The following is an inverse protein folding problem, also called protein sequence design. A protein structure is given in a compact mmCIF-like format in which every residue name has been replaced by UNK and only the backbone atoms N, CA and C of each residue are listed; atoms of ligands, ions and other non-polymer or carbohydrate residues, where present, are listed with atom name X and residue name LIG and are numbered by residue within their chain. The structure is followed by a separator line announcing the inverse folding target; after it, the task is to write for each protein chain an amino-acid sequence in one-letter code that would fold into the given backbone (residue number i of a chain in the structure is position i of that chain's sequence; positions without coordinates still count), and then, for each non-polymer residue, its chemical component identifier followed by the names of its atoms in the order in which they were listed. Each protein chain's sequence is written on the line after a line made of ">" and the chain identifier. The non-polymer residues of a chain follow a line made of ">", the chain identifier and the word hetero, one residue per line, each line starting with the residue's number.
data_IF_627985102111
#
_entry.id   IF_627985102111
#
_cell.length_a   1.000
_cell.length_b   1.000
_cell.length_c   1.000
_cell.angle_alpha   90.00
_cell.angle_beta   90.00
_cell.angle_gamma   90.00
#
_symmetry.space_group_name_H-M   'P 1'
#
loop_
_entity.id
_entity.type
_entity.pdbx_description
1 polymer ?
#
# COMPACT_ATOMS: atom_id res chain seq x y z
N UNK A 1 -36.76 32.65 9.82
CA UNK A 1 -35.90 31.37 10.92
C UNK A 1 -35.98 30.17 9.93
N UNK A 2 -37.22 29.78 10.06
CA UNK A 2 -37.71 27.98 9.69
C UNK A 2 -36.59 27.92 8.11
N UNK A 3 -36.81 28.82 6.87
CA UNK A 3 -36.13 28.64 5.66
C UNK A 3 -34.44 28.81 6.08
N UNK A 4 -34.04 29.37 7.02
CA UNK A 4 -32.37 29.80 6.93
C UNK A 4 -32.02 28.36 7.66
N UNK A 5 -32.87 27.66 8.69
CA UNK A 5 -32.80 26.46 8.74
C UNK A 5 -33.06 25.12 8.17
N UNK A 6 -33.85 25.28 7.02
CA UNK A 6 -34.04 24.17 5.47
C UNK A 6 -32.77 24.58 4.77
N UNK A 7 -32.47 25.57 4.50
CA UNK A 7 -31.06 26.15 3.64
C UNK A 7 -29.61 25.55 4.24
N UNK A 8 -29.37 25.35 5.49
CA UNK A 8 -28.34 25.05 6.61
C UNK A 8 -28.45 23.49 6.30
N UNK A 9 -29.24 23.02 6.31
CA UNK A 9 -29.58 21.27 6.43
C UNK A 9 -29.20 21.04 5.07
N UNK A 10 -29.49 21.61 4.01
CA UNK A 10 -29.60 21.14 2.61
C UNK A 10 -28.03 21.50 2.34
N UNK A 11 -27.57 22.16 2.39
CA UNK A 11 -26.53 22.51 2.27
C UNK A 11 -25.02 21.39 2.83
N UNK A 12 -25.24 21.20 3.82
CA UNK A 12 -24.94 20.46 5.22
C UNK A 12 -25.04 18.59 4.30
N UNK A 13 -25.64 18.51 4.08
CA UNK A 13 -26.41 17.19 3.37
C UNK A 13 -26.07 16.94 1.80
N UNK A 14 -25.39 18.47 0.98
CA UNK A 14 -25.03 18.03 0.03
C UNK A 14 -23.38 17.82 -0.24
N UNK A 15 -22.92 18.39 1.24
CA UNK A 15 -21.61 18.22 1.24
C UNK A 15 -21.27 16.85 1.38
N UNK A 16 -22.20 16.01 1.99
CA UNK A 16 -21.62 14.57 2.26
C UNK A 16 -22.09 13.78 1.20
N UNK A 17 -22.66 14.29 0.19
CA UNK A 17 -22.47 13.55 -1.16
C UNK A 17 -21.29 13.94 -2.01
N UNK A 18 -20.76 15.15 -1.84
CA UNK A 18 -19.63 15.00 -2.59
C UNK A 18 -18.33 14.40 -2.16
N UNK A 19 -18.25 13.56 -0.96
CA UNK A 19 -16.95 13.45 -0.19
C UNK A 19 -17.03 11.66 -0.09
N UNK A 20 -17.64 11.42 -1.48
CA UNK A 20 -18.06 9.65 -1.64
C UNK A 20 -17.40 8.58 -2.02
N UNK A 21 -16.04 8.96 -1.84
CA UNK A 21 -14.91 7.96 -1.90
C UNK A 21 -13.75 8.20 -1.18
N UNK A 22 -13.44 9.59 -0.75
CA UNK A 22 -12.15 9.87 -0.30
C UNK A 22 -11.90 9.65 1.32
N UNK A 23 -12.81 9.07 1.91
CA UNK A 23 -12.79 8.60 3.37
C UNK A 23 -12.63 6.93 4.12
N UNK A 24 -12.71 6.05 3.10
CA UNK A 24 -12.22 4.84 3.25
C UNK A 24 -10.95 4.39 2.43
N UNK A 25 -9.87 4.80 2.07
CA UNK A 25 -8.80 4.40 1.97
C UNK A 25 -7.32 4.95 2.75
N UNK A 26 -7.85 5.12 4.10
CA UNK A 26 -6.79 5.53 5.02
C UNK A 26 -6.60 4.01 5.86
N UNK A 27 -7.64 2.87 5.60
CA UNK A 27 -7.45 1.91 5.93
C UNK A 27 -6.30 1.55 6.89
N UNK A 28 -6.71 1.70 8.35
CA UNK A 28 -5.46 1.10 9.46
C UNK A 28 -3.77 1.70 9.63
N UNK A 29 -4.06 2.53 10.12
CA UNK A 29 -2.59 2.69 10.57
C UNK A 29 -2.37 1.35 11.80
N UNK A 30 -1.88 0.46 11.55
CA UNK A 30 -1.94 -1.04 12.30
C UNK A 30 -1.96 -2.30 11.44
N UNK A 31 -0.95 -3.14 10.98
CA UNK A 31 -0.96 -4.34 10.75
C UNK A 31 -2.36 -4.60 9.46
N UNK A 32 -2.47 -4.19 8.30
CA UNK A 32 -3.46 -4.89 7.58
C UNK A 32 -3.48 -3.35 6.66
N UNK A 33 -2.89 -2.24 6.85
CA UNK A 33 -2.96 -0.80 6.64
C UNK A 33 -2.40 -0.55 4.82
N UNK A 34 -3.30 -0.13 3.76
CA UNK A 34 -2.30 0.17 3.33
C UNK A 34 -2.66 1.15 2.38
N UNK A 35 -1.73 1.76 2.17
CA UNK A 35 -1.58 3.17 1.68
C UNK A 35 -1.34 3.39 0.42
N UNK A 36 -1.41 4.19 -0.51
CA UNK A 36 -1.09 4.62 -1.53
C UNK A 36 -0.48 6.15 -1.58
N UNK A 37 0.72 6.20 -2.00
CA UNK A 37 1.32 7.55 -1.79
C UNK A 37 2.63 7.95 -2.95
N UNK A 38 2.43 8.61 -3.71
CA UNK A 38 3.17 9.16 -4.54
C UNK A 38 3.84 8.03 -5.78
N UNK A 39 3.07 7.43 -6.28
CA UNK A 39 2.86 6.74 -7.09
C UNK A 39 4.05 4.80 -6.38
N UNK A 40 3.79 4.86 -5.41
CA UNK A 40 4.20 3.50 -4.38
C UNK A 40 3.17 2.99 -3.14
N UNK A 41 3.01 2.02 -3.30
CA UNK A 41 1.94 1.33 -3.14
C UNK A 41 2.60 0.68 -1.65
N UNK A 42 2.31 1.30 -0.69
CA UNK A 42 2.81 0.69 1.09
C UNK A 42 1.59 -0.08 1.55
N UNK A 43 1.78 -1.36 1.86
CA UNK A 43 1.26 -2.45 2.86
C UNK A 43 2.26 -2.91 4.10
N UNK A 44 2.10 -2.94 5.20
CA UNK A 44 1.75 -3.49 6.33
C UNK A 44 1.55 -4.84 6.33
N UNK A 45 1.97 -6.30 6.49
CA UNK A 45 1.47 -7.17 6.73
C UNK A 45 2.05 -7.95 8.26
N UNK A 46 1.37 -8.26 8.73
CA UNK A 46 1.97 -9.31 10.16
C UNK A 46 2.59 -10.87 9.76
N UNK A 47 3.81 -10.52 9.00
CA UNK A 47 4.56 -11.27 8.71
C UNK A 47 5.92 -11.15 8.74
N UNK A 48 6.35 -12.14 8.97
CA UNK A 48 8.19 -11.94 9.26
C UNK A 48 8.57 -11.43 8.09
N UNK A 49 9.47 -10.80 8.37
CA UNK A 49 10.49 -10.24 7.21
C UNK A 49 11.23 -11.36 6.09
N UNK A 50 11.52 -12.21 6.28
CA UNK A 50 11.95 -13.03 5.52
C UNK A 50 11.00 -14.20 4.72
N UNK A 51 9.84 -13.70 5.34
CA UNK A 51 8.80 -14.81 4.74
C UNK A 51 7.73 -13.93 3.69
N UNK A 52 7.71 -12.40 3.83
CA UNK A 52 7.66 -11.68 3.13
C UNK A 52 8.50 -11.14 1.43
N UNK A 53 9.58 -11.30 2.17
CA UNK A 53 10.66 -11.52 0.96
C UNK A 53 10.65 -12.86 0.39
N UNK A 54 10.69 -13.69 0.36
CA UNK A 54 10.49 -14.98 0.07
C UNK A 54 8.48 -15.35 -1.05
N UNK A 55 8.06 -14.61 -0.49
CA UNK A 55 6.61 -14.68 -1.13
C UNK A 55 6.75 -13.27 -2.09
N UNK A 56 7.70 -12.65 -2.26
CA UNK A 56 7.55 -11.47 -3.26
C UNK A 56 8.52 -11.77 -4.10
N UNK A 57 9.45 -12.49 -4.31
CA UNK A 57 10.26 -13.49 -4.91
C UNK A 57 9.46 -14.71 -5.80
N UNK A 58 8.56 -14.86 -4.77
CA UNK A 58 7.93 -16.05 -5.69
C UNK A 58 6.89 -15.23 -6.48
N UNK A 59 6.14 -14.34 -6.09
CA UNK A 59 4.80 -13.90 -6.91
C UNK A 59 5.76 -13.29 -8.23
N UNK A 60 7.18 -12.49 -8.39
CA UNK A 60 7.98 -12.51 -9.36
C UNK A 60 8.38 -13.27 -10.23
N UNK A 61 8.67 -14.56 -9.87
CA UNK A 61 8.62 -15.92 -10.37
C UNK A 61 7.44 -16.56 -11.25
N UNK A 62 6.37 -16.44 -10.39
CA UNK A 62 4.82 -17.14 -10.92
C UNK A 62 4.37 -16.06 -11.94
N UNK A 63 4.99 -14.85 -11.82
CA UNK A 63 4.85 -13.94 -13.16
C UNK A 63 5.69 -14.18 -13.90
N UNK A 64 6.84 -15.23 -14.19
CA UNK A 64 7.96 -15.01 -15.25
C UNK A 64 8.80 -13.95 -14.98
N UNK A 65 8.43 -12.98 -13.83
CA UNK A 65 9.40 -11.92 -14.37
C UNK A 65 10.94 -11.99 -13.42
N UNK A 66 11.89 -11.76 -14.14
CA UNK A 66 13.40 -12.23 -13.46
C UNK A 66 13.53 -10.93 -12.45
N UNK A 67 14.01 -11.44 -11.53
CA UNK A 67 15.06 -10.52 -10.43
C UNK A 67 16.07 -10.04 -11.32
N UNK A 68 16.13 -9.15 -11.27
CA UNK A 68 17.71 -7.97 -11.53
C UNK A 68 18.41 -7.61 -10.70
N UNK A 69 18.66 -7.85 -9.75
CA UNK A 69 19.16 -7.28 -8.50
C UNK A 69 18.27 -7.55 -7.49
N UNK A 70 18.93 -8.03 -6.45
CA UNK A 70 18.43 -8.45 -4.89
C UNK A 70 19.66 -8.16 -3.78
N UNK A 71 19.01 -6.99 -2.86
CA UNK A 71 19.37 -6.70 -1.48
C UNK A 71 19.01 -7.25 -0.38
N UNK A 72 19.49 -7.50 0.89
CA UNK A 72 18.98 -8.02 1.62
C UNK A 72 19.91 -7.74 2.90
N UNK A 73 19.39 -6.99 3.84
CA UNK A 73 20.57 -6.43 5.05
C UNK A 73 19.68 -7.07 6.48
N UNK A 74 18.88 -8.09 5.98
CA UNK A 74 18.43 -8.40 7.67
C UNK A 74 17.34 -7.64 8.31
N UNK A 75 17.01 -6.41 8.16
CA UNK A 75 16.04 -5.50 8.42
C UNK A 75 15.30 -5.05 6.81
N UNK A 76 16.04 -4.86 6.21
CA UNK A 76 15.79 -4.27 4.89
C UNK A 76 15.69 -5.02 3.47
N UNK A 77 14.64 -5.20 2.97
CA UNK A 77 15.24 -6.16 1.35
C UNK A 77 15.06 -5.13 0.39
N UNK A 78 15.48 -5.62 -0.97
CA UNK A 78 15.30 -4.60 -2.01
C UNK A 78 15.06 -5.21 -3.41
N UNK A 79 14.24 -5.87 -3.74
CA UNK A 79 14.02 -6.68 -4.95
C UNK A 79 13.79 -5.37 -6.47
N UNK A 80 14.73 -5.53 -7.46
CA UNK A 80 14.56 -4.98 -8.81
C UNK A 80 14.29 -6.06 -9.72
N UNK A 81 13.31 -5.88 -10.42
CA UNK A 81 13.01 -6.11 -11.60
C UNK A 81 12.27 -5.76 -12.71
N UNK A 82 12.72 -6.36 -13.72
CA UNK A 82 11.97 -5.86 -15.36
C UNK A 82 10.74 -6.97 -15.62
N UNK A 83 9.93 -5.99 -16.25
CA UNK A 83 9.05 -7.10 -16.76
C UNK A 83 9.31 -7.42 -18.42
N UNK A 84 8.91 -7.83 -19.27
CA UNK A 84 8.44 -7.73 -20.63
C UNK A 84 8.79 -6.82 -21.26
N UNK A 85 8.28 -5.73 -20.64
CA UNK A 85 7.60 -4.84 -21.42
C UNK A 85 8.42 -3.36 -21.17
N UNK A 86 9.61 -4.11 -20.63
CA UNK A 86 10.83 -3.07 -20.06
C UNK A 86 10.53 -1.80 -18.79
N UNK A 87 9.18 -2.36 -18.14
CA UNK A 87 8.65 -1.36 -16.85
C UNK A 87 9.49 -1.79 -15.93
N UNK A 88 10.16 -1.01 -14.64
CA UNK A 88 10.75 -1.56 -13.59
C UNK A 88 9.87 -1.76 -12.75
N UNK A 89 10.22 -2.75 -11.74
CA UNK A 89 9.58 -3.45 -11.04
C UNK A 89 10.64 -3.32 -9.79
N UNK A 90 10.24 -2.12 -8.80
CA UNK A 90 11.26 -2.15 -7.15
C UNK A 90 10.26 -2.72 -6.21
N UNK A 91 10.43 -3.68 -5.31
CA UNK A 91 10.02 -3.87 -4.41
C UNK A 91 10.64 -3.86 -3.08
N UNK A 92 10.34 -3.10 -1.99
CA UNK A 92 11.36 -2.74 -0.76
C UNK A 92 10.29 -3.64 0.77
N UNK A 93 11.42 -3.84 0.91
CA UNK A 93 10.27 -4.84 2.37
C UNK A 93 11.29 -4.35 3.57
N UNK A 94 10.81 -3.57 4.82
CA UNK A 94 11.19 -3.47 5.60
C UNK A 94 10.61 -3.75 7.36
N UNK A 95 11.50 -4.23 8.21
CA UNK A 95 10.80 -5.20 9.37
C UNK A 95 10.31 -3.84 10.49
N UNK A 96 8.96 -3.72 10.65
CA UNK A 96 8.42 -2.94 11.98
C UNK A 96 8.63 -3.53 12.77
N UNK A 97 8.26 -4.82 13.07
CA UNK A 97 8.62 -5.85 14.37
C UNK A 97 8.79 -6.97 13.79
N UNK A 98 8.98 -8.11 14.83
CA UNK A 98 8.91 -9.40 14.74
C UNK A 98 8.26 -10.01 14.08
N UNK A 99 7.11 -10.03 13.43
CA UNK A 99 6.01 -10.20 12.94
C UNK A 99 5.02 -9.04 12.44
N UNK A 100 6.15 -8.28 12.12
CA UNK A 100 5.46 -6.66 10.91
C UNK A 100 6.48 -6.27 10.22
N UNK A 101 5.66 -5.92 8.54
CA UNK A 101 6.45 -5.69 7.90
C UNK A 101 5.78 -5.02 7.20
N UNK A 102 6.44 -4.09 6.34
CA UNK A 102 6.32 -2.95 5.56
C UNK A 102 6.76 -3.58 4.04
N UNK A 103 6.27 -3.55 3.28
CA UNK A 103 6.24 -3.82 1.48
C UNK A 103 6.27 -2.53 0.97
N UNK A 104 6.68 -2.16 -0.36
CA UNK A 104 6.27 -0.95 -0.71
C UNK A 104 6.83 -1.08 -2.25
#
# INVERSE_FOLDING_TARGET
>A
MKRILCLTVLVLSASILFTGCALLVVGAAGAGGVAYVRGELKVTESVPHATAVRAAAKALSDLKISVLNQREDGLTSLLEARTSGDKKVTIKTRRIAEKSTEIS
#
